data_IF_813355751466
#
_entry.id   IF_813355751466
#
_cell.length_a   1.000
_cell.length_b   1.000
_cell.length_c   1.000
_cell.angle_alpha   90.00
_cell.angle_beta   90.00
_cell.angle_gamma   90.00
#
_symmetry.space_group_name_H-M   'P 1'
#
loop_
_entity.id
_entity.type
_entity.pdbx_description
1 polymer ?
#
# COMPACT_ATOMS: atom_id res chain seq x y z
N UNK A 1 -11.52 13.32 6.53
CA UNK A 1 -11.15 14.01 5.38
C UNK A 1 -10.80 13.11 3.85
N UNK A 2 -9.64 12.44 4.06
CA UNK A 2 -9.34 11.91 2.90
C UNK A 2 -10.58 10.42 2.52
N UNK A 3 -10.16 9.15 3.85
CA UNK A 3 -11.29 8.16 4.47
C UNK A 3 -12.45 8.34 4.86
N UNK A 4 -12.68 9.32 5.73
CA UNK A 4 -13.92 9.52 6.03
C UNK A 4 -14.77 10.22 5.52
N UNK A 5 -14.51 11.08 4.34
CA UNK A 5 -15.47 11.90 3.94
C UNK A 5 -15.04 11.97 2.76
N UNK A 6 -14.50 10.53 2.19
CA UNK A 6 -14.49 10.30 0.52
C UNK A 6 -13.85 11.67 -0.55
N UNK A 7 -13.14 12.70 0.20
CA UNK A 7 -12.75 13.76 -0.50
C UNK A 7 -11.25 13.49 -1.40
N UNK A 8 -11.34 13.55 -2.45
CA UNK A 8 -10.06 13.69 -3.42
C UNK A 8 -8.93 14.13 -2.65
N UNK A 9 -7.75 13.65 -3.60
CA UNK A 9 -6.58 14.40 -3.28
C UNK A 9 -6.69 16.08 -3.57
N UNK A 10 -6.94 15.99 -4.37
CA UNK A 10 -7.35 17.70 -5.08
C UNK A 10 -8.57 18.39 -4.12
N UNK A 11 -8.76 17.99 -3.57
CA UNK A 11 -10.46 18.64 -3.10
C UNK A 11 -9.51 18.99 -1.78
N UNK A 12 -9.04 17.70 -1.08
CA UNK A 12 -8.26 18.16 -0.06
C UNK A 12 -7.12 19.22 -0.01
N UNK A 13 -6.48 18.86 -0.86
CA UNK A 13 -5.30 20.16 -1.46
C UNK A 13 -5.77 21.52 -1.15
N UNK A 14 -7.38 21.42 -1.48
CA UNK A 14 -8.12 22.77 -2.13
C UNK A 14 -8.58 23.49 -0.64
N UNK A 15 -8.90 22.41 0.37
CA UNK A 15 -9.65 22.89 1.32
C UNK A 15 -9.84 24.11 1.86
N UNK A 16 -10.75 24.82 1.69
CA UNK A 16 -11.42 26.15 1.92
C UNK A 16 -11.30 26.34 3.34
N UNK A 17 -11.67 25.13 4.40
CA UNK A 17 -11.11 25.77 5.68
C UNK A 17 -9.29 25.38 6.70
N UNK A 18 -8.80 25.55 5.39
CA UNK A 18 -7.37 25.46 5.55
C UNK A 18 -6.80 27.29 5.35
N UNK A 19 -5.74 27.77 6.08
CA UNK A 19 -5.61 29.22 5.95
C UNK A 19 -4.69 29.19 4.76
N UNK A 20 -3.97 28.19 3.83
CA UNK A 20 -3.69 28.34 2.88
C UNK A 20 -3.96 26.73 1.97
N UNK A 21 -4.04 26.53 0.58
CA UNK A 21 -3.52 25.64 -0.14
C UNK A 21 -2.54 25.15 0.03
N UNK A 22 -2.56 23.54 -0.17
CA UNK A 22 -1.29 22.58 -0.19
C UNK A 22 -1.01 21.83 -1.58
N UNK A 23 0.00 21.15 -1.71
CA UNK A 23 0.50 20.23 -3.09
C UNK A 23 -0.26 18.93 -2.63
N UNK A 24 -0.76 18.39 -3.72
CA UNK A 24 -1.49 17.09 -3.81
C UNK A 24 -0.36 16.08 -3.09
N UNK A 25 0.93 16.22 -3.84
CA UNK A 25 1.73 15.60 -2.84
C UNK A 25 2.02 15.70 -1.67
N UNK A 26 1.95 16.79 -1.31
CA UNK A 26 1.87 16.66 0.28
C UNK A 26 0.27 15.85 0.78
N UNK A 27 -0.61 15.87 0.25
CA UNK A 27 -1.74 15.29 0.60
C UNK A 27 -1.51 13.80 0.17
N UNK A 28 -0.90 13.28 -0.55
CA UNK A 28 -0.34 11.53 -0.40
C UNK A 28 0.89 10.96 0.94
N UNK A 29 1.36 12.10 1.30
CA UNK A 29 2.64 12.07 2.31
C UNK A 29 1.90 11.97 3.41
N UNK A 30 0.80 12.54 3.66
CA UNK A 30 -0.36 12.55 5.00
C UNK A 30 -0.89 11.52 4.63
N UNK A 31 -1.05 10.75 3.51
CA UNK A 31 -2.01 9.94 3.97
C UNK A 31 -1.11 8.04 3.94
N UNK A 32 0.13 8.40 3.21
CA UNK A 32 0.89 7.30 3.62
C UNK A 32 1.56 7.13 4.69
N UNK A 33 1.85 8.38 5.71
CA UNK A 33 2.28 8.58 7.29
C UNK A 33 0.99 7.37 7.70
N UNK A 34 -0.30 7.87 7.70
CA UNK A 34 -1.03 7.83 8.27
C UNK A 34 -1.23 6.11 8.08
N UNK A 35 -1.17 5.45 7.15
CA UNK A 35 -1.20 3.96 6.99
C UNK A 35 0.07 3.67 7.80
N UNK A 36 1.25 4.32 7.67
CA UNK A 36 2.35 3.87 8.86
C UNK A 36 1.99 3.41 10.13
N UNK A 37 1.06 4.73 10.32
CA UNK A 37 1.12 4.66 11.80
C UNK A 37 -0.31 3.68 12.10
N UNK A 38 -0.74 2.76 11.44
CA UNK A 38 -1.65 1.45 11.50
C UNK A 38 -3.18 2.06 11.47
N UNK A 39 -3.49 3.49 10.49
CA UNK A 39 -5.02 3.51 10.29
C UNK A 39 -5.45 2.95 9.02
N UNK A 40 -6.67 2.11 9.34
CA UNK A 40 -7.32 1.64 8.08
C UNK A 40 -7.05 2.68 6.51
N UNK A 41 -7.08 2.07 5.77
CA UNK A 41 -6.68 2.53 4.19
C UNK A 41 -7.41 1.78 3.15
N UNK A 42 -7.88 2.01 2.82
CA UNK A 42 -8.65 1.65 1.21
C UNK A 42 -7.59 2.11 0.23
N UNK A 43 -6.62 0.93 -0.18
CA UNK A 43 -5.69 0.94 -1.18
C UNK A 43 -6.21 0.73 -2.53
N UNK A 44 -7.46 0.24 -2.80
CA UNK A 44 -7.76 0.45 -4.19
C UNK A 44 -8.39 1.71 -4.76
N UNK A 45 -8.66 2.69 -3.78
CA UNK A 45 -9.09 3.89 -4.34
C UNK A 45 -7.92 5.07 -4.18
N UNK A 46 -6.72 4.69 -3.08
CA UNK A 46 -5.54 5.30 -2.79
C UNK A 46 -4.74 4.91 -4.55
N UNK A 47 -4.64 3.61 -5.18
CA UNK A 47 -3.98 3.24 -6.02
C UNK A 47 -4.70 3.99 -7.57
N UNK A 48 -5.91 4.43 -7.49
CA UNK A 48 -6.51 5.15 -8.55
C UNK A 48 -6.51 6.50 -8.38
N UNK A 49 -6.46 7.05 -7.60
CA UNK A 49 -5.82 8.43 -7.15
C UNK A 49 -4.66 8.91 -7.40
N UNK A 50 -3.82 8.17 -7.32
CA UNK A 50 -2.26 8.09 -7.43
C UNK A 50 -1.98 7.70 -9.04
N UNK A 51 -2.82 6.96 -9.94
CA UNK A 51 -2.52 6.34 -10.97
C UNK A 51 -1.90 5.05 -10.94
N UNK A 52 -1.70 4.94 -9.93
CA UNK A 52 -0.74 3.58 -9.59
C UNK A 52 -1.62 2.40 -9.82
N UNK A 53 -1.31 1.84 -11.61
CA UNK A 53 -1.81 0.99 -11.91
C UNK A 53 -0.87 -0.59 -11.91
N UNK A 54 -1.70 -1.42 -12.18
CA UNK A 54 -1.22 -2.86 -11.87
C UNK A 54 0.28 -2.78 -12.43
N UNK A 55 0.36 -2.57 -13.41
CA UNK A 55 1.37 -3.04 -14.62
C UNK A 55 2.79 -2.18 -13.67
N UNK A 56 2.32 -0.68 -13.80
CA UNK A 56 3.53 0.41 -12.66
C UNK A 56 3.71 -0.27 -11.57
N UNK A 57 3.10 -1.02 -10.77
CA UNK A 57 3.00 -1.67 -9.54
C UNK A 57 4.05 -2.92 -9.56
N UNK A 58 3.74 -3.88 -10.72
CA UNK A 58 4.69 -4.96 -11.14
C UNK A 58 6.28 -4.46 -11.78
N UNK A 59 6.09 -3.06 -12.51
CA UNK A 59 7.73 -2.48 -12.67
C UNK A 59 8.31 -2.16 -11.27
N UNK A 60 7.58 -1.39 -10.44
CA UNK A 60 7.95 -0.95 -9.47
C UNK A 60 8.91 -2.37 -8.30
N UNK A 61 8.11 -3.83 -8.32
CA UNK A 61 8.36 -4.62 -7.60
C UNK A 61 9.50 -5.37 -8.54
N UNK A 62 9.69 -5.43 -9.64
CA UNK A 62 10.57 -6.19 -10.58
C UNK A 62 11.86 -5.01 -10.29
N UNK A 63 12.22 -3.65 -10.28
CA UNK A 63 12.95 -2.84 -9.53
C UNK A 63 13.52 -2.69 -8.53
N UNK A 64 12.60 -3.11 -7.59
CA UNK A 64 12.95 -3.51 -6.34
C UNK A 64 13.45 -4.50 -5.94
N UNK A 65 13.23 -5.81 -6.84
CA UNK A 65 13.73 -6.93 -6.48
C UNK A 65 14.98 -6.76 -7.36
N UNK A 66 15.44 -5.95 -8.26
CA UNK A 66 17.05 -6.04 -8.89
C UNK A 66 17.83 -4.84 -8.09
N UNK A 67 17.68 -3.82 -7.38
CA UNK A 67 18.11 -2.67 -6.91
C UNK A 67 18.65 -2.91 -5.20
N UNK A 68 17.20 -3.32 -4.78
CA UNK A 68 17.30 -3.38 -2.90
C UNK A 68 16.17 -2.06 -2.83
N UNK A 69 15.22 -2.32 -1.84
CA UNK A 69 14.30 -1.81 -1.39
C UNK A 69 14.26 -0.22 -0.35
N UNK A 70 16.00 -0.39 -0.14
CA UNK A 70 16.19 0.72 0.78
C UNK A 70 16.97 2.01 -0.32
N UNK A 71 16.75 1.91 -1.43
CA UNK A 71 17.33 3.02 -2.23
C UNK A 71 16.50 3.42 -3.99
N UNK A 72 15.92 4.69 -3.14
CA UNK A 72 14.80 5.41 -3.76
C UNK A 72 15.19 5.77 -5.43
N UNK A 73 16.31 6.20 -5.33
CA UNK A 73 17.04 7.29 -6.98
C UNK A 73 17.32 5.69 -7.78
N UNK A 74 18.21 4.74 -7.19
CA UNK A 74 18.17 3.21 -8.13
C UNK A 74 17.28 2.78 -8.69
N UNK A 75 15.84 2.59 -7.85
CA UNK A 75 14.91 2.18 -8.00
C UNK A 75 14.28 2.87 -9.24
N UNK A 76 14.33 4.13 -9.37
CA UNK A 76 13.51 5.23 -10.27
C UNK A 76 14.66 5.56 -11.09
N UNK A 77 15.49 4.91 -11.51
CA UNK A 77 16.44 4.81 -12.88
C UNK A 77 16.01 3.61 -13.22
N UNK A 78 15.65 2.58 -12.74
CA UNK A 78 15.26 1.27 -13.37
C UNK A 78 13.73 1.42 -14.07
N UNK A 79 13.16 2.49 -14.00
CA UNK A 79 11.71 2.77 -14.17
C UNK A 79 11.57 3.73 -15.44
N UNK A 80 10.34 4.16 -16.05
CA UNK A 80 10.04 4.84 -16.79
C UNK A 80 9.87 6.22 -16.33
N UNK A 81 10.12 7.21 -16.84
CA UNK A 81 10.21 8.49 -16.71
C UNK A 81 8.75 9.43 -15.72
N UNK A 82 7.71 8.67 -16.09
CA UNK A 82 6.56 8.45 -16.08
C UNK A 82 5.95 8.22 -14.73
N UNK A 83 6.46 7.38 -14.23
CA UNK A 83 6.38 6.90 -12.45
C UNK A 83 7.28 7.65 -11.57
N UNK A 84 6.09 8.55 -10.95
CA UNK A 84 6.56 9.32 -10.31
C UNK A 84 7.10 8.28 -8.50
N UNK A 85 8.08 9.51 -8.54
CA UNK A 85 8.60 9.03 -6.91
C UNK A 85 7.12 8.88 -5.73
N UNK A 86 6.20 9.06 -6.02
CA UNK A 86 4.91 8.90 -4.69
C UNK A 86 4.26 8.02 -5.11
N UNK A 87 4.42 7.33 -6.37
CA UNK A 87 4.09 5.69 -7.12
C UNK A 87 4.78 4.66 -6.15
N UNK A 88 6.45 4.98 -6.21
CA UNK A 88 7.43 4.37 -5.69
C UNK A 88 7.48 4.19 -3.97
N UNK A 89 7.05 5.61 -3.10
CA UNK A 89 6.62 5.43 -2.54
C UNK A 89 5.40 4.64 -1.54
N UNK A 90 4.37 4.77 -2.52
CA UNK A 90 3.06 3.83 -2.45
C UNK A 90 3.60 2.59 -2.64
N UNK A 91 3.88 2.18 -3.52
CA UNK A 91 4.12 0.19 -3.49
C UNK A 91 5.21 -0.25 -2.28
N UNK A 92 6.60 0.78 -1.97
CA UNK A 92 6.75 0.47 -1.33
C UNK A 92 5.89 0.21 0.53
N UNK A 93 5.06 0.82 1.07
CA UNK A 93 4.51 1.52 1.93
C UNK A 93 3.42 0.16 2.02
N UNK A 94 2.78 -0.12 0.77
CA UNK A 94 1.74 -1.02 0.40
C UNK A 94 2.87 -2.51 1.24
N UNK A 95 3.85 -2.78 0.14
CA UNK A 95 4.57 -3.66 0.79
C UNK A 95 4.73 -4.07 2.46
N UNK A 96 5.14 -3.00 3.15
CA UNK A 96 5.10 -2.67 4.48
C UNK A 96 3.76 -3.31 5.27
N UNK A 97 2.56 -2.51 4.56
CA UNK A 97 1.08 -3.15 5.01
C UNK A 97 1.07 -4.73 4.85
N UNK A 98 1.86 -5.00 3.90
CA UNK A 98 1.08 -6.42 3.29
C UNK A 98 -0.26 -6.67 2.42
N UNK A 99 -0.20 -5.49 1.58
CA UNK A 99 -1.01 -5.66 0.58
C UNK A 99 -0.05 -6.19 -0.96
N UNK A 100 -0.67 -6.89 -1.73
CA UNK A 100 -0.34 -7.47 -2.94
C UNK A 100 -0.75 -6.81 -4.02
N UNK A 101 -0.49 -7.12 -5.05
CA UNK A 101 -1.09 -6.71 -6.66
C UNK A 101 -2.99 -7.26 -6.48
N UNK A 102 -3.89 -7.78 -5.67
CA UNK A 102 -4.61 -8.06 -5.63
C UNK A 102 -5.59 -7.31 -5.83
N UNK A 103 -5.13 -6.42 -4.99
CA UNK A 103 -5.96 -4.67 -4.91
C UNK A 103 -6.25 -4.23 -6.32
N UNK A 104 -5.52 -4.70 -7.31
CA UNK A 104 -6.19 -4.17 -8.56
C UNK A 104 -7.09 -4.87 -9.49
N UNK A 105 -7.56 -6.96 -8.68
CA UNK A 105 -8.11 -7.72 -9.42
C UNK A 105 -9.60 -7.36 -9.19
N UNK A 106 -10.10 -6.17 -8.69
CA UNK A 106 -11.82 -6.27 -8.44
C UNK A 106 -12.28 -5.08 -9.13
N UNK A 107 -12.92 -5.93 -10.22
CA UNK A 107 -14.37 -5.71 -11.15
C UNK A 107 -14.97 -7.08 -11.22
N UNK A 108 -15.53 -6.54 -9.27
CA UNK A 108 -16.87 -7.57 -9.02
C UNK A 108 -17.02 -7.02 -7.99
N UNK A 109 -18.14 -6.65 -7.07
CA UNK A 109 -18.94 -6.33 -6.13
C UNK A 109 -18.33 -5.89 -4.79
N UNK A 110 -19.08 -4.59 -4.30
CA UNK A 110 -19.05 -4.51 -2.97
C UNK A 110 -18.82 -5.47 -2.04
N UNK A 111 -17.71 -5.34 -0.72
CA UNK A 111 -18.77 -4.96 0.52
C UNK A 111 -17.63 -4.89 1.73
N UNK A 112 -17.96 -3.69 2.81
CA UNK A 112 -17.55 -3.66 3.59
C UNK A 112 -17.37 -5.17 4.60
N UNK A 113 -16.30 -5.75 4.77
CA UNK A 113 -16.03 -6.21 6.16
C UNK A 113 -14.85 -6.43 6.81
N UNK A 114 -14.53 -6.27 8.21
CA UNK A 114 -13.66 -6.07 8.50
C UNK A 114 -13.15 -7.96 8.84
N UNK A 115 -12.02 -8.59 9.10
CA UNK A 115 -11.28 -9.59 8.86
C UNK A 115 -11.54 -10.01 7.75
N UNK A 116 -10.30 -10.19 6.77
CA UNK A 116 -9.53 -11.83 6.14
C UNK A 116 -8.29 -11.28 5.93
N UNK A 117 -7.41 -11.89 6.43
CA UNK A 117 -5.89 -11.97 6.83
C UNK A 117 -4.96 -12.99 7.75
N UNK A 118 -5.81 -13.78 8.47
CA UNK A 118 -5.60 -14.35 9.29
C UNK A 118 -5.93 -16.27 8.99
N UNK A 119 -5.82 -16.35 7.92
CA UNK A 119 -6.19 -17.99 7.60
C UNK A 119 -5.12 -18.34 7.53
N UNK A 120 -4.02 -17.82 6.19
CA UNK A 120 -3.13 -18.01 5.97
C UNK A 120 -1.92 -18.06 6.95
N UNK A 121 -2.06 -17.34 8.18
CA UNK A 121 -1.39 -17.20 9.16
C UNK A 121 -1.60 -18.07 10.51
N UNK A 122 -3.18 -18.94 10.25
CA UNK A 122 -3.47 -20.02 11.08
C UNK A 122 -2.53 -21.18 11.04
N UNK A 123 -2.87 -21.20 9.75
CA UNK A 123 -2.20 -22.64 8.68
C UNK A 123 -0.73 -22.77 9.47
N UNK A 124 -0.38 -21.98 9.24
CA UNK A 124 1.39 -21.82 9.16
C UNK A 124 1.68 -22.41 10.77
N UNK A 125 0.62 -21.05 11.62
CA UNK A 125 1.11 -21.39 13.01
C UNK A 125 0.54 -22.86 13.29
N UNK A 126 -0.37 -23.48 13.21
CA UNK A 126 -0.83 -24.89 13.35
C UNK A 126 0.01 -25.33 13.36
N UNK A 127 0.92 -25.40 12.18
CA UNK A 127 2.28 -26.30 11.41
C UNK A 127 3.25 -26.08 12.22
N UNK A 128 3.79 -25.06 12.84
CA UNK A 128 4.62 -24.46 14.04
C UNK A 128 4.22 -25.12 15.10
N UNK A 129 3.09 -25.05 15.77
CA UNK A 129 2.90 -25.30 17.00
C UNK A 129 2.84 -27.17 16.87
N UNK A 130 2.33 -27.84 15.88
CA UNK A 130 2.80 -29.37 15.70
C UNK A 130 3.98 -29.84 15.56
N UNK A 131 5.00 -28.80 14.71
CA UNK A 131 6.61 -29.11 14.78
C UNK A 131 7.05 -29.80 16.11
N UNK A 132 6.98 -28.35 17.15
CA UNK A 132 7.59 -27.95 18.06
C UNK A 132 6.87 -29.16 19.52
N UNK A 133 5.78 -29.33 18.86
CA UNK A 133 5.77 -30.82 20.22
C UNK A 133 6.14 -31.87 19.25
N UNK A 134 6.55 -32.17 18.37
CA UNK A 134 6.69 -33.98 18.26
C UNK A 134 8.45 -33.82 18.16
N UNK A 135 8.98 -32.59 18.62
CA UNK A 135 10.45 -33.39 18.96
C UNK A 135 11.01 -33.40 20.45
N UNK A 136 9.84 -33.49 21.39
CA UNK A 136 10.10 -33.36 22.70
C UNK A 136 9.47 -34.55 23.47
N UNK A 137 9.77 -35.40 22.42
CA UNK A 137 9.05 -37.03 23.23
C UNK A 137 10.00 -37.88 22.12
N UNK A 138 11.42 -38.04 23.40
CA UNK A 138 12.49 -39.06 22.55
C UNK A 138 13.13 -39.30 24.44
#
# INVERSE_FOLDING_TARGET
MWHEDGLTFKEIANFRGRAAAINEQTVLEYILEAAREGCEMNWTRFCEETDLTRETFLSIQNAVSKVGREKLKPIKNELPEEVSYGQIKAYLMMQEAGVSAEVFSSNSAKSHNGDECLSEISEILTLLFHLTCKEMTT
#
